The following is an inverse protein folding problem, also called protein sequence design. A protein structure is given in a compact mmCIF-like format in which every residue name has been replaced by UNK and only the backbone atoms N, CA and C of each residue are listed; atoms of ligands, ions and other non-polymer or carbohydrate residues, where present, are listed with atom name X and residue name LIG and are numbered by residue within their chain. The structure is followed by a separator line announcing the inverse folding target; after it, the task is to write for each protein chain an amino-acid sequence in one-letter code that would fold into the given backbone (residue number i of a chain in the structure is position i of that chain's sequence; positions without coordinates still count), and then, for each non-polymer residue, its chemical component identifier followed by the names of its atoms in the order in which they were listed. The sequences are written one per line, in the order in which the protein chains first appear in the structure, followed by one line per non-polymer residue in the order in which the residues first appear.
data_IF_983206950880
#
_entry.id   IF_983206950880
#
_cell.length_a   1.000
_cell.length_b   1.000
_cell.length_c   1.000
_cell.angle_alpha   90.00
_cell.angle_beta   90.00
_cell.angle_gamma   90.00
#
_symmetry.space_group_name_H-M   'P 1'
#
loop_
_entity.id
_entity.type
_entity.pdbx_description
1 polymer ?
#
# COMPACT_ATOMS: atom_id res chain seq x y z
N UNK A 1 19.03 -16.57 -10.66
CA UNK A 1 18.48 -15.44 -11.00
C UNK A 1 18.29 -15.04 -12.25
N UNK A 2 16.60 -15.52 -12.61
CA UNK A 2 16.46 -15.47 -14.16
C UNK A 2 16.86 -14.30 -14.97
N UNK A 3 17.30 -13.95 -16.19
CA UNK A 3 17.89 -12.69 -16.37
C UNK A 3 16.61 -12.44 -17.24
N UNK A 4 16.04 -11.48 -16.54
CA UNK A 4 14.22 -11.15 -17.61
C UNK A 4 14.56 -10.61 -18.78
N UNK A 5 15.60 -10.25 -19.91
CA UNK A 5 15.93 -9.76 -21.03
C UNK A 5 16.11 -11.16 -21.82
N UNK A 6 15.67 -12.56 -21.38
CA UNK A 6 15.77 -13.29 -22.12
C UNK A 6 14.15 -14.19 -22.09
N UNK A 7 13.65 -13.30 -21.31
CA UNK A 7 12.02 -13.38 -20.98
C UNK A 7 11.03 -12.71 -22.40
N UNK A 8 10.83 -13.49 -23.51
CA UNK A 8 9.70 -12.56 -24.19
C UNK A 8 8.33 -13.27 -24.55
N UNK A 9 8.43 -14.93 -23.87
CA UNK A 9 6.83 -15.33 -23.87
C UNK A 9 6.82 -15.92 -22.62
N UNK A 10 6.02 -15.69 -21.69
CA UNK A 10 4.91 -16.41 -20.97
C UNK A 10 3.68 -17.52 -21.19
N UNK A 11 3.39 -17.92 -20.26
CA UNK A 11 2.49 -18.85 -20.07
C UNK A 11 1.46 -19.38 -18.96
N UNK A 12 0.43 -19.54 -19.47
CA UNK A 12 -0.67 -20.11 -17.66
C UNK A 12 -1.47 -21.17 -18.30
N UNK A 13 -2.52 -21.37 -17.39
CA UNK A 13 -3.63 -22.22 -17.76
C UNK A 13 -4.82 -21.75 -18.41
N UNK A 14 -5.54 -21.70 -19.41
CA UNK A 14 -6.61 -21.73 -19.89
C UNK A 14 -7.73 -21.91 -19.57
N UNK A 15 -8.26 -21.77 -18.01
CA UNK A 15 -9.46 -22.19 -17.17
C UNK A 15 -10.00 -20.68 -16.71
N UNK A 16 -10.81 -21.27 -15.72
CA UNK A 16 -11.06 -19.91 -14.78
C UNK A 16 -10.24 -19.47 -14.27
N UNK A 17 -9.61 -18.42 -14.71
CA UNK A 17 -8.60 -17.31 -13.76
C UNK A 17 -8.90 -17.15 -12.28
N UNK A 18 -7.81 -17.15 -11.19
CA UNK A 18 -7.76 -16.70 -9.92
C UNK A 18 -7.12 -14.97 -10.01
N UNK A 19 -6.84 -14.88 -8.75
CA UNK A 19 -6.43 -14.09 -8.43
C UNK A 19 -4.26 -13.63 -8.61
N UNK A 20 -3.96 -15.20 -8.19
CA UNK A 20 -2.37 -15.59 -8.61
C UNK A 20 -2.19 -15.55 -9.70
N UNK A 21 -2.45 -16.14 -10.89
CA UNK A 21 -2.44 -15.75 -12.14
C UNK A 21 -2.63 -14.53 -12.89
N UNK A 22 -3.48 -13.86 -12.39
CA UNK A 22 -3.53 -12.50 -12.86
C UNK A 22 -2.65 -11.88 -12.12
N UNK A 23 -2.52 -11.98 -11.01
CA UNK A 23 -1.40 -10.72 -10.53
C UNK A 23 0.41 -11.41 -10.90
N UNK A 24 0.33 -12.53 -10.43
CA UNK A 24 1.59 -13.04 -11.91
C UNK A 24 1.82 -12.14 -13.01
N UNK A 25 0.57 -12.10 -13.88
CA UNK A 25 0.55 -12.00 -15.39
C UNK A 25 0.75 -9.74 -15.05
N UNK A 26 0.60 -9.65 -14.22
CA UNK A 26 0.38 -7.87 -13.98
C UNK A 26 2.10 -7.50 -13.54
N UNK A 27 2.53 -8.19 -12.60
CA UNK A 27 3.93 -8.15 -12.47
C UNK A 27 4.90 -8.48 -13.52
N UNK A 28 4.46 -9.52 -14.06
CA UNK A 28 5.42 -9.47 -15.58
C UNK A 28 5.08 -8.02 -16.46
N UNK A 29 4.21 -7.74 -16.33
CA UNK A 29 3.96 -6.49 -17.35
C UNK A 29 4.52 -5.21 -16.66
N UNK A 30 4.63 -4.75 -15.63
CA UNK A 30 5.54 -3.99 -14.84
C UNK A 30 6.80 -3.78 -14.53
N UNK A 31 6.93 -5.34 -15.33
CA UNK A 31 8.59 -5.66 -15.13
C UNK A 31 9.15 -5.44 -16.93
N UNK A 32 8.52 -6.02 -17.97
CA UNK A 32 8.81 -6.54 -19.23
C UNK A 32 7.93 -5.83 -20.69
N UNK A 33 6.93 -5.04 -19.39
CA UNK A 33 5.93 -3.95 -20.49
C UNK A 33 4.98 -5.10 -20.97
N UNK A 34 4.57 -4.55 -22.54
CA UNK A 34 3.05 -5.43 -22.84
C UNK A 34 3.98 -6.68 -23.54
N UNK A 35 3.93 -7.64 -22.56
CA UNK A 35 4.37 -8.94 -22.94
C UNK A 35 3.21 -10.09 -23.48
N UNK A 36 3.67 -11.06 -24.65
CA UNK A 36 2.16 -11.86 -24.92
C UNK A 36 2.04 -12.72 -24.20
N UNK A 37 0.74 -13.08 -23.09
CA UNK A 37 0.27 -14.29 -22.87
C UNK A 37 -0.02 -15.45 -23.79
N UNK A 38 0.51 -16.72 -23.18
CA UNK A 38 -0.51 -17.72 -24.24
C UNK A 38 -0.91 -18.78 -22.64
N UNK A 39 -2.28 -18.57 -22.82
CA UNK A 39 -3.30 -19.35 -22.00
C UNK A 39 -3.35 -20.56 -22.86
N UNK A 40 -3.07 -21.56 -22.36
CA UNK A 40 -3.51 -22.86 -22.77
C UNK A 40 -2.79 -24.16 -21.55
N UNK A 41 -3.19 -25.13 -22.01
CA UNK A 41 -3.04 -26.38 -21.47
C UNK A 41 -2.75 -27.24 -21.83
N UNK A 42 -2.02 -27.21 -23.31
CA UNK A 42 -1.01 -27.80 -24.15
C UNK A 42 0.12 -27.62 -23.80
N UNK A 43 1.17 -28.86 -22.76
CA UNK A 43 2.47 -29.01 -22.35
C UNK A 43 3.06 -29.16 -23.77
N UNK A 44 3.31 -29.11 -24.73
CA UNK A 44 3.74 -29.27 -26.11
C UNK A 44 3.86 -27.50 -26.35
N UNK A 45 2.80 -26.87 -26.11
CA UNK A 45 3.36 -25.45 -26.18
C UNK A 45 3.85 -25.11 -25.23
N UNK A 46 3.74 -25.42 -24.14
CA UNK A 46 4.13 -24.51 -22.42
C UNK A 46 5.67 -24.75 -22.66
N UNK A 47 6.02 -26.06 -23.16
CA UNK A 47 7.46 -26.16 -23.26
C UNK A 47 8.35 -25.68 -24.39
N UNK A 48 7.80 -24.39 -24.95
CA UNK A 48 8.50 -24.11 -26.09
C UNK A 48 8.57 -21.96 -25.59
N UNK A 49 7.61 -21.69 -24.18
CA UNK A 49 7.87 -20.67 -23.56
C UNK A 49 8.59 -20.35 -22.86
N UNK A 50 9.50 -19.08 -22.39
CA UNK A 50 9.96 -18.51 -21.86
C UNK A 50 9.75 -18.86 -20.34
N UNK A 51 8.84 -19.22 -19.95
CA UNK A 51 8.49 -18.83 -18.64
C UNK A 51 7.06 -19.52 -18.42
N UNK A 52 6.48 -20.40 -17.62
CA UNK A 52 5.29 -21.24 -17.55
C UNK A 52 5.12 -20.70 -16.04
N UNK A 53 3.69 -20.28 -15.47
CA UNK A 53 3.30 -19.84 -14.33
C UNK A 53 2.04 -20.74 -13.97
N UNK A 54 1.85 -20.97 -12.66
CA UNK A 54 0.64 -21.45 -12.24
C UNK A 54 0.00 -22.92 -12.79
N UNK A 55 0.81 -23.40 -13.74
CA UNK A 55 0.19 -24.99 -14.18
C UNK A 55 1.92 -25.90 -14.96
N UNK A 56 1.45 -27.04 -14.74
CA UNK A 56 2.62 -27.72 -15.46
C UNK A 56 3.56 -28.59 -13.98
N UNK A 57 3.14 -27.90 -13.24
CA UNK A 57 4.46 -28.61 -11.50
C UNK A 57 5.67 -27.87 -11.75
N UNK A 58 5.74 -27.16 -12.68
CA UNK A 58 7.16 -26.06 -12.62
C UNK A 58 7.69 -25.03 -11.76
N UNK A 59 9.01 -24.42 -11.59
CA UNK A 59 9.25 -23.49 -11.24
C UNK A 59 8.18 -22.53 -10.12
N UNK A 60 7.13 -22.42 -10.84
CA UNK A 60 6.29 -20.99 -10.41
C UNK A 60 4.95 -21.62 -10.72
N UNK A 61 4.54 -22.74 -10.09
CA UNK A 61 3.56 -23.47 -10.38
C UNK A 61 3.70 -24.26 -8.44
N UNK A 62 2.66 -24.00 -8.48
CA UNK A 62 1.90 -23.95 -6.67
C UNK A 62 1.32 -25.39 -6.45
N UNK A 63 0.53 -26.48 -7.11
CA UNK A 63 -0.27 -27.13 -7.84
C UNK A 63 0.79 -28.73 -6.72
N UNK A 64 1.68 -28.69 -6.52
CA UNK A 64 2.95 -29.85 -6.76
C UNK A 64 2.17 -30.47 -4.96
N UNK A 65 2.40 -31.56 -4.61
CA UNK A 65 2.04 -32.33 -2.74
C UNK A 65 3.10 -31.20 -1.94
N UNK A 66 4.03 -30.60 -2.22
CA UNK A 66 5.63 -30.26 -1.69
C UNK A 66 5.97 -28.92 -1.82
N UNK A 67 4.11 -27.93 -1.58
CA UNK A 67 4.41 -26.36 -1.89
C UNK A 67 5.55 -25.87 -1.39
N UNK A 68 6.09 -25.34 -1.49
CA UNK A 68 7.08 -24.13 -0.65
C UNK A 68 6.23 -23.31 0.56
N UNK A 69 6.62 -23.30 1.66
CA UNK A 69 5.55 -22.52 3.05
C UNK A 69 6.60 -21.58 3.23
N UNK A 70 5.88 -20.37 3.53
CA UNK A 70 6.69 -19.11 4.66
C UNK A 70 6.91 -19.80 5.73
N UNK A 71 7.41 -18.79 6.58
CA UNK A 71 7.70 -19.01 7.83
C UNK A 71 6.44 -18.73 9.05
N UNK A 72 5.35 -17.72 8.51
CA UNK A 72 4.15 -18.02 8.54
C UNK A 72 3.04 -18.75 8.36
N UNK A 73 3.60 -20.06 8.19
CA UNK A 73 2.50 -21.05 7.32
C UNK A 73 1.46 -20.45 6.75
N UNK A 74 1.80 -19.67 5.46
CA UNK A 74 1.42 -18.93 4.17
C UNK A 74 1.99 -20.11 3.17
N UNK A 75 1.56 -21.09 2.02
CA UNK A 75 1.95 -21.72 1.15
C UNK A 75 1.99 -20.73 -0.06
N UNK A 76 2.96 -20.90 -0.52
CA UNK A 76 2.85 -19.60 -1.90
C UNK A 76 2.29 -20.74 -2.71
N UNK A 77 1.48 -19.15 -3.39
CA UNK A 77 1.04 -19.59 -5.30
C UNK A 77 1.49 -19.06 -5.88
N UNK A 78 1.34 -18.83 -7.53
CA UNK A 78 1.84 -18.27 -8.47
C UNK A 78 2.70 -17.04 -8.24
N UNK A 79 1.39 -16.01 -7.63
CA UNK A 79 1.30 -14.84 -7.24
C UNK A 79 3.12 -14.79 -6.55
N UNK A 80 3.12 -15.11 -5.21
CA UNK A 80 4.20 -15.50 -4.07
C UNK A 80 5.25 -15.54 -4.89
N UNK A 81 5.64 -16.56 -5.74
CA UNK A 81 6.95 -17.42 -6.52
C UNK A 81 7.26 -16.32 -7.25
N UNK A 82 6.90 -15.52 -7.88
CA UNK A 82 6.93 -14.47 -9.09
C UNK A 82 7.52 -13.27 -8.18
N UNK A 83 6.46 -12.71 -7.07
CA UNK A 83 7.04 -11.89 -6.22
C UNK A 83 8.41 -11.69 -5.56
N UNK A 84 8.31 -12.99 -5.41
CA UNK A 84 9.79 -13.72 -4.83
C UNK A 84 11.03 -13.48 -5.80
N UNK A 85 10.96 -14.13 -6.68
CA UNK A 85 11.87 -14.20 -8.12
C UNK A 85 11.84 -12.60 -8.78
N UNK A 86 11.02 -11.88 -8.55
CA UNK A 86 10.91 -10.41 -10.00
C UNK A 86 10.72 -9.48 -9.31
N UNK A 87 10.21 -9.25 -7.47
CA UNK A 87 9.65 -8.61 -7.02
C UNK A 87 10.28 -6.82 -6.93
N UNK A 88 11.75 -7.62 -6.31
CA UNK A 88 12.69 -6.15 -6.10
C UNK A 88 13.13 -5.56 -7.03
N UNK A 89 12.95 -6.03 -8.76
CA UNK A 89 13.35 -5.68 -9.52
C UNK A 89 12.11 -4.89 -10.57
N UNK A 90 10.85 -5.55 -9.98
CA UNK A 90 9.95 -4.38 -10.30
C UNK A 90 9.60 -3.54 -9.78
N UNK A 91 9.87 -3.02 -8.51
CA UNK A 91 10.34 -2.30 -7.48
C UNK A 91 11.45 -1.33 -8.25
N UNK A 92 12.31 -1.71 -8.77
CA UNK A 92 13.84 -0.57 -8.85
C UNK A 92 13.17 0.14 -10.18
N UNK A 93 11.99 -0.73 -11.16
CA UNK A 93 11.67 0.34 -12.27
C UNK A 93 10.75 1.06 -11.42
N UNK A 94 10.20 1.43 -10.74
CA UNK A 94 9.14 2.90 -9.84
C UNK A 94 10.36 4.28 -9.84
N UNK A 95 11.65 4.16 -9.47
CA UNK A 95 12.59 4.48 -8.98
C UNK A 95 14.03 4.13 -9.08
N UNK A 96 14.62 4.48 -10.26
CA UNK A 96 15.99 3.76 -9.75
C UNK A 96 17.37 4.68 -8.98
N UNK A 97 16.51 5.33 -7.80
CA UNK A 97 17.40 5.72 -6.62
C UNK A 97 16.78 5.28 -5.54
N UNK A 98 16.24 4.08 -5.66
CA UNK A 98 15.84 3.34 -4.75
C UNK A 98 17.23 2.64 -3.56
N UNK A 99 17.59 2.90 -2.84
CA UNK A 99 18.73 2.15 -2.04
C UNK A 99 18.18 0.32 -1.60
N UNK A 100 19.03 -0.22 -1.58
CA UNK A 100 19.18 -1.82 -1.17
C UNK A 100 17.29 -1.84 -0.26
N UNK A 101 17.79 -1.43 1.23
CA UNK A 101 16.78 -1.34 1.90
C UNK A 101 15.52 -0.48 1.89
N UNK A 102 15.73 0.80 0.86
CA UNK A 102 14.13 1.07 0.72
C UNK A 102 13.52 -0.36 -0.18
N UNK A 103 13.93 -0.76 -1.31
CA UNK A 103 13.50 -2.38 -2.03
C UNK A 103 13.12 -2.82 -1.23
N UNK A 104 14.41 -3.51 -0.64
CA UNK A 104 13.04 -4.35 1.14
C UNK A 104 12.28 -3.76 1.43
N UNK A 105 12.08 -2.80 2.41
CA UNK A 105 11.16 -1.70 2.55
C UNK A 105 9.70 -2.13 2.09
N UNK A 106 10.12 -1.78 0.87
CA UNK A 106 8.45 -1.85 0.00
C UNK A 106 8.76 -3.34 -0.35
N UNK A 107 9.09 -4.39 -0.57
CA UNK A 107 9.14 -5.64 -0.94
C UNK A 107 8.46 -6.04 0.23
N UNK A 108 8.80 -6.40 1.31
CA UNK A 108 8.08 -7.14 2.61
C UNK A 108 6.74 -6.37 3.06
N UNK A 109 6.48 -5.02 2.60
CA UNK A 109 5.51 -4.09 2.48
C UNK A 109 4.30 -4.57 1.83
N UNK A 110 4.58 -4.91 0.42
CA UNK A 110 3.77 -5.70 -0.56
C UNK A 110 3.77 -6.71 -0.66
N UNK A 111 4.80 -7.59 -0.19
CA UNK A 111 4.48 -9.21 0.33
C UNK A 111 3.55 -9.00 1.40
N UNK A 112 3.53 -8.41 2.73
CA UNK A 112 2.99 -9.25 3.60
C UNK A 112 1.04 -8.17 3.30
N UNK A 113 1.14 -7.42 3.05
CA UNK A 113 -0.32 -6.57 3.16
C UNK A 113 -1.21 -6.76 1.30
N UNK A 114 -0.51 -7.63 0.70
CA UNK A 114 -1.24 -7.87 -0.87
C UNK A 114 -0.80 -9.48 -1.28
N UNK A 115 0.15 -9.79 -1.27
CA UNK A 115 0.37 -10.92 -1.94
C UNK A 115 0.10 -12.31 -0.74
N UNK A 116 0.83 -11.96 0.11
CA UNK A 116 0.12 -13.06 0.96
C UNK A 116 -0.77 -13.84 1.24
N UNK A 117 -2.25 -12.63 1.34
CA UNK A 117 -3.29 -12.70 1.36
C UNK A 117 -4.00 -13.16 -0.13
N UNK A 118 -3.06 -13.16 -1.10
CA UNK A 118 -3.59 -13.82 -2.19
C UNK A 118 -3.30 -14.92 -2.33
N UNK A 119 -2.29 -15.38 -1.89
CA UNK A 119 -1.61 -16.86 -1.62
C UNK A 119 -2.35 -17.48 -0.86
N UNK A 120 -2.89 -17.23 0.01
CA UNK A 120 -3.30 -17.98 1.54
C UNK A 120 -4.80 -18.70 0.83
N UNK A 121 -5.35 -17.30 -0.41
CA UNK A 121 -6.82 -17.44 -0.60
C UNK A 121 -6.44 -18.66 -1.87
N UNK A 122 -5.55 -18.71 -2.48
CA UNK A 122 -5.83 -19.22 -3.66
C UNK A 122 -5.34 -20.93 -3.37
N UNK A 123 -4.25 -21.05 -2.03
CA UNK A 123 -4.53 -22.25 -1.24
C UNK A 123 -5.67 -22.44 -0.86
N UNK A 124 -6.44 -22.08 -0.32
CA UNK A 124 -7.90 -22.55 0.62
C UNK A 124 -7.45 -22.12 1.75
N UNK A 125 -6.99 -21.09 2.33
CA UNK A 125 -6.60 -20.72 3.67
C UNK A 125 -8.02 -19.91 3.73
N UNK A 126 -8.63 -19.55 4.99
CA UNK A 126 -9.67 -18.92 5.33
C UNK A 126 -9.15 -18.08 6.03
N UNK A 127 -9.21 -16.50 5.62
CA UNK A 127 -8.88 -15.70 6.42
C UNK A 127 -10.46 -15.49 7.14
N UNK A 128 -10.20 -15.53 8.54
CA UNK A 128 -11.65 -15.15 10.01
C UNK A 128 -11.90 -14.00 10.03
N UNK A 129 -12.87 -13.22 9.81
CA UNK A 129 -13.59 -12.30 9.94
C UNK A 129 -14.97 -12.32 10.17
N UNK A 130 -15.26 -11.54 11.43
CA UNK A 130 -16.71 -11.63 12.08
C UNK A 130 -17.64 -11.19 10.81
N UNK A 131 -17.43 -10.50 9.66
CA UNK A 131 -18.36 -9.84 9.05
C UNK A 131 -17.75 -10.34 7.51
N UNK A 132 -17.96 -10.68 6.16
CA UNK A 132 -17.23 -10.66 5.18
C UNK A 132 -16.62 -9.83 4.67
N UNK A 133 -15.37 -9.56 4.31
CA UNK A 133 -14.13 -8.67 3.76
C UNK A 133 -14.32 -8.84 2.29
N UNK A 134 -14.48 -8.45 1.56
CA UNK A 134 -14.07 -8.80 0.04
C UNK A 134 -13.10 -8.32 -0.35
N UNK A 135 -12.30 -9.26 -1.05
CA UNK A 135 -10.75 -9.22 -0.97
C UNK A 135 -10.53 -8.78 -2.64
N UNK A 136 -8.99 -8.46 -2.86
CA UNK A 136 -8.66 -8.47 -4.57
C UNK A 136 -8.73 -9.73 -5.42
N UNK A 137 -8.61 -11.00 -4.35
CA UNK A 137 -9.56 -12.21 -4.90
C UNK A 137 -10.78 -12.53 -5.36
N UNK A 138 -11.24 -11.72 -4.44
CA UNK A 138 -13.24 -11.66 -4.74
C UNK A 138 -13.52 -11.02 -6.09
N UNK A 139 -12.53 -9.64 -5.99
CA UNK A 139 -13.11 -8.61 -6.97
C UNK A 139 -12.74 -9.29 -8.45
N UNK A 140 -11.25 -9.99 -8.33
CA UNK A 140 -10.50 -10.53 -9.82
C UNK A 140 -11.34 -11.69 -10.03
N UNK A 141 -11.57 -12.31 -9.41
CA UNK A 141 -12.79 -13.60 -9.70
C UNK A 141 -14.09 -13.13 -10.50
N UNK A 142 -14.72 -11.80 -10.18
CA UNK A 142 -15.72 -11.29 -10.93
C UNK A 142 -15.70 -11.10 -12.33
N UNK A 143 -14.37 -10.74 -12.74
CA UNK A 143 -14.50 -10.92 -14.01
C UNK A 143 -14.47 -11.83 -14.83
N UNK A 144 -14.31 -12.82 -14.39
CA UNK A 144 -14.62 -14.20 -15.05
C UNK A 144 -16.22 -14.22 -15.61
N UNK A 145 -16.06 -14.24 -16.97
CA UNK A 145 -17.74 -14.67 -17.49
C UNK A 145 -18.94 -15.43 -16.57
N UNK A 146 -19.34 -14.94 -16.12
CA UNK A 146 -20.88 -16.11 -15.99
C UNK A 146 -21.26 -16.85 -16.55
N UNK A 147 -21.84 -18.20 -15.99
CA UNK A 147 -21.93 -19.12 -16.69
C UNK A 147 -23.50 -19.03 -17.42
N UNK A 148 -23.70 -18.06 -17.45
CA UNK A 148 -24.96 -17.51 -18.94
C UNK A 148 -24.49 -16.45 -19.85
N UNK A 149 -23.10 -16.04 -19.81
CA UNK A 149 -22.38 -15.48 -20.42
C UNK A 149 -21.85 -15.89 -22.01
N UNK A 150 -21.85 -15.58 -22.82
CA UNK A 150 -20.61 -15.64 -24.21
C UNK A 150 -19.53 -14.88 -23.80
N UNK A 151 -19.53 -14.46 -23.19
CA UNK A 151 -17.84 -13.67 -23.02
C UNK A 151 -16.66 -14.66 -23.22
N UNK A 152 -15.96 -13.48 -23.70
CA UNK A 152 -14.46 -14.44 -24.32
C UNK A 152 -14.08 -14.09 -22.80
N UNK A 153 -13.80 -15.64 -21.84
CA UNK A 153 -12.48 -15.74 -20.56
C UNK A 153 -11.42 -15.38 -20.58
N UNK A 154 -10.54 -15.55 -22.47
CA UNK A 154 -9.44 -14.50 -22.61
C UNK A 154 -9.41 -13.39 -22.81
N UNK A 155 -10.63 -12.67 -23.18
CA UNK A 155 -10.83 -11.32 -23.31
C UNK A 155 -10.94 -10.70 -21.39
N UNK A 156 -11.86 -11.33 -20.89
CA UNK A 156 -11.82 -11.37 -19.41
C UNK A 156 -10.80 -11.38 -18.55
N UNK A 157 -9.83 -12.17 -18.55
CA UNK A 157 -8.50 -12.29 -18.24
C UNK A 157 -7.77 -11.33 -18.47
N UNK A 158 -8.07 -10.70 -19.78
CA UNK A 158 -7.00 -9.54 -20.21
C UNK A 158 -7.75 -8.25 -19.36
N UNK A 159 -8.77 -7.88 -18.90
CA UNK A 159 -9.19 -6.46 -18.15
C UNK A 159 -9.12 -6.78 -16.86
N UNK A 160 -9.22 -7.90 -16.16
CA UNK A 160 -8.37 -8.17 -14.89
C UNK A 160 -7.47 -8.50 -14.38
N UNK A 161 -6.33 -8.45 -15.79
CA UNK A 161 -4.74 -8.14 -15.84
C UNK A 161 -4.65 -6.66 -16.01
N UNK A 162 -5.03 -5.34 -17.05
CA UNK A 162 -5.10 -4.59 -16.76
C UNK A 162 -5.48 -4.21 -15.69
N UNK A 163 -6.66 -4.36 -14.89
CA UNK A 163 -7.12 -3.50 -13.66
C UNK A 163 -6.18 -4.13 -12.36
N UNK A 164 -5.77 -5.35 -12.42
CA UNK A 164 -4.20 -5.87 -10.99
C UNK A 164 -2.97 -5.00 -11.67
N UNK A 165 -2.74 -4.99 -13.01
CA UNK A 165 -1.88 -3.73 -13.33
C UNK A 165 -1.69 -2.56 -12.65
N UNK A 166 -2.95 -1.92 -12.43
CA UNK A 166 -3.10 -0.49 -12.04
C UNK A 166 -3.27 -0.68 -10.54
N UNK A 167 -3.53 -1.89 -10.34
CA UNK A 167 -3.87 -1.93 -8.29
C UNK A 167 -2.10 -2.12 -7.67
N UNK A 168 -1.41 -2.72 -8.41
CA UNK A 168 -0.02 -3.02 -7.85
C UNK A 168 0.87 -2.07 -8.34
N UNK A 169 0.96 -1.61 -9.36
CA UNK A 169 1.54 -0.22 -9.69
C UNK A 169 1.34 0.96 -8.62
N UNK A 170 0.01 1.27 -8.42
CA UNK A 170 -0.42 2.41 -7.85
C UNK A 170 -0.10 1.69 -5.93
N UNK A 171 0.21 0.98 -5.59
CA UNK A 171 0.31 -0.19 -4.29
C UNK A 171 1.70 0.48 -4.13
N UNK A 172 2.75 0.24 -5.35
CA UNK A 172 4.12 0.32 -5.27
C UNK A 172 4.20 1.54 -5.13
N UNK A 173 3.81 2.28 -5.91
CA UNK A 173 3.86 3.70 -6.06
C UNK A 173 3.68 4.72 -4.93
N UNK A 174 2.76 4.29 -3.87
CA UNK A 174 2.35 4.75 -2.77
C UNK A 174 3.78 4.49 -1.57
N UNK A 175 4.18 3.09 -1.95
CA UNK A 175 5.58 2.80 -0.66
C UNK A 175 6.66 3.56 -1.21
N UNK A 176 7.24 3.85 -2.97
CA UNK A 176 8.16 4.79 -3.14
C UNK A 176 7.61 6.63 -2.43
N UNK A 177 6.30 6.84 -2.57
CA UNK A 177 6.35 8.23 -2.26
C UNK A 177 6.48 7.95 -0.52
N UNK A 178 6.34 7.16 0.23
CA UNK A 178 6.44 7.06 1.33
C UNK A 178 8.11 7.28 1.67
N UNK A 179 9.09 6.42 0.85
CA UNK A 179 10.52 6.54 1.44
C UNK A 179 10.88 8.02 0.77
N UNK A 180 9.87 8.89 -0.35
CA UNK A 180 10.69 10.05 -0.64
C UNK A 180 10.26 11.01 0.44
N UNK A 181 9.25 10.97 1.30
CA UNK A 181 8.78 11.20 2.41
C UNK A 181 9.77 11.60 3.54
N UNK A 182 10.75 10.62 3.64
CA UNK A 182 11.68 10.48 4.57
C UNK A 182 12.55 11.87 4.82
N UNK A 183 12.67 12.21 4.05
CA UNK A 183 13.98 13.63 4.12
C UNK A 183 12.89 14.89 4.95
N UNK A 184 12.00 14.62 3.82
CA UNK A 184 10.58 15.89 4.44
C UNK A 184 10.76 15.83 6.04
N UNK A 185 10.23 14.70 6.40
CA UNK A 185 9.96 14.32 7.78
C UNK A 185 11.71 14.47 8.83
N UNK A 186 12.73 14.37 8.16
CA UNK A 186 13.41 14.34 9.00
C UNK A 186 14.30 15.71 8.69
N UNK A 187 13.78 16.20 8.08
CA UNK A 187 14.49 17.57 8.01
C UNK A 187 13.30 18.48 8.99
N UNK A 188 12.05 18.00 8.87
CA UNK A 188 10.87 18.79 9.72
C UNK A 188 11.19 18.51 11.30
N UNK A 189 11.87 16.86 11.82
CA UNK A 189 12.01 16.48 12.64
C UNK A 189 13.99 17.49 13.71
N UNK A 190 14.44 17.64 12.56
CA UNK A 190 15.91 17.88 13.21
C UNK A 190 15.77 19.86 13.19
N UNK A 191 14.54 20.39 12.53
CA UNK A 191 14.89 21.71 12.13
C UNK A 191 13.54 22.08 13.12
N UNK A 192 12.96 20.92 14.18
CA UNK A 192 11.37 21.69 14.48
C UNK A 192 11.87 22.86 16.08
N UNK A 193 11.15 24.09 16.23
CA UNK A 193 11.66 24.82 17.58
C UNK A 193 10.76 24.32 18.69
N UNK A 194 9.99 23.67 18.76
CA UNK A 194 9.52 23.15 19.35
C UNK A 194 9.31 21.51 20.10
N UNK A 195 9.84 21.36 21.17
CA UNK A 195 9.98 19.26 21.12
C UNK A 195 9.14 18.57 20.41
N UNK A 196 7.53 19.45 21.31
CA UNK A 196 6.42 18.14 21.36
C UNK A 196 5.68 18.50 19.29
N UNK A 197 5.87 19.70 18.54
CA UNK A 197 5.38 19.82 17.62
C UNK A 197 6.57 19.62 16.62
N UNK A 198 6.15 19.03 15.28
CA UNK A 198 6.98 18.85 14.04
C UNK A 198 5.87 19.58 13.16
N UNK A 199 6.59 20.71 12.35
CA UNK A 199 5.77 21.26 10.89
C UNK A 199 6.41 21.12 9.60
N UNK A 200 5.49 20.45 9.09
CA UNK A 200 6.31 19.68 7.57
C UNK A 200 5.65 20.92 6.78
N UNK A 201 7.21 21.08 5.56
CA UNK A 201 6.71 22.29 4.54
C UNK A 201 5.83 21.56 3.64
N UNK A 202 5.89 20.81 3.11
CA UNK A 202 4.98 20.53 2.60
C UNK A 202 3.59 19.08 3.11
N UNK A 203 2.82 18.98 2.55
CA UNK A 203 1.52 17.44 2.60
C UNK A 203 2.30 16.13 2.61
N UNK A 204 2.52 15.31 3.13
CA UNK A 204 3.32 13.69 2.73
C UNK A 204 2.85 13.27 3.68
N UNK A 205 3.28 11.67 3.78
CA UNK A 205 2.81 10.56 4.18
C UNK A 205 4.11 10.72 5.51
N UNK A 206 3.86 11.02 6.45
CA UNK A 206 4.91 11.30 7.59
C UNK A 206 4.81 10.10 8.57
N UNK A 207 4.08 9.65 9.39
CA UNK A 207 3.74 8.94 10.33
C UNK A 207 4.59 7.48 10.55
N UNK A 208 4.99 6.85 9.44
CA UNK A 208 5.92 5.36 9.47
C UNK A 208 7.53 6.24 9.53
N UNK A 209 7.70 6.98 9.32
CA UNK A 209 9.46 7.84 8.96
C UNK A 209 9.40 7.87 10.55
N UNK A 210 8.26 9.01 11.05
CA UNK A 210 7.86 9.86 12.15
C UNK A 210 8.41 8.88 13.82
N UNK A 211 7.84 7.44 13.43
CA UNK A 211 7.78 6.71 14.45
C UNK A 211 8.94 6.12 15.06
N UNK A 212 9.85 5.91 13.28
CA UNK A 212 11.46 5.32 13.45
C UNK A 212 12.75 6.45 13.62
N UNK A 213 11.94 7.85 13.94
CA UNK A 213 13.27 8.53 14.41
C UNK A 213 12.90 9.25 15.48
N UNK A 214 11.78 9.22 16.15
CA UNK A 214 11.13 9.45 16.99
C UNK A 214 11.40 8.72 18.13
N UNK A 215 12.40 8.13 18.84
CA UNK A 215 12.72 7.21 19.53
C UNK A 215 12.07 7.47 20.97
N UNK A 216 11.90 8.93 21.31
CA UNK A 216 11.50 8.94 22.75
C UNK A 216 10.19 9.40 22.41
N UNK A 217 9.42 9.46 21.40
CA UNK A 217 7.66 9.57 21.52
C UNK A 217 7.67 11.09 21.93
N UNK A 218 8.36 11.99 21.39
CA UNK A 218 8.70 13.33 22.13
C UNK A 218 7.52 14.11 20.80
N UNK A 219 7.31 13.89 19.99
CA UNK A 219 6.48 14.54 18.55
C UNK A 219 4.69 14.27 19.29
N UNK A 220 4.11 15.58 19.66
CA UNK A 220 2.99 14.86 20.14
C UNK A 220 1.64 15.80 19.24
N UNK A 221 2.26 16.76 17.85
CA UNK A 221 1.56 17.21 16.56
C UNK A 221 2.68 17.36 15.72
N UNK A 222 1.69 17.03 14.33
CA UNK A 222 2.47 17.21 13.39
C UNK A 222 1.27 18.39 12.61
N UNK A 223 2.06 19.51 12.21
CA UNK A 223 1.04 20.24 11.58
C UNK A 223 1.60 20.19 10.26
N UNK A 224 0.78 20.28 8.84
CA UNK A 224 1.25 20.21 7.26
C UNK A 224 0.28 20.95 6.56
N UNK A 225 0.78 21.97 5.30
CA UNK A 225 -0.35 22.16 5.08
C UNK A 225 -1.10 21.64 4.03
N UNK A 226 -2.44 22.31 3.82
CA UNK A 226 -3.19 20.82 2.43
C UNK A 226 -3.32 22.12 1.57
N UNK A 227 -2.26 22.10 0.30
CA UNK A 227 -2.35 23.70 -0.75
C UNK A 227 -3.69 23.43 -1.28
N UNK A 228 -4.32 22.00 -1.29
CA UNK A 228 -5.60 21.72 -2.21
C UNK A 228 -6.62 23.02 -1.55
N UNK A 229 -6.93 22.90 0.11
CA UNK A 229 -7.73 23.43 0.53
C UNK A 229 -7.33 24.59 1.35
N UNK A 230 -6.36 24.94 0.97
CA UNK A 230 -5.36 26.56 1.65
C UNK A 230 -5.91 26.53 3.22
N UNK A 231 -5.58 25.26 3.81
CA UNK A 231 -5.54 24.97 4.94
C UNK A 231 -4.28 24.15 5.47
N UNK A 232 -4.34 24.57 7.07
CA UNK A 232 -2.88 23.93 8.16
C UNK A 232 -3.69 22.90 9.07
N UNK A 233 -3.70 21.41 8.58
CA UNK A 233 -3.43 20.27 9.16
C UNK A 233 -3.05 20.25 10.60
N UNK A 234 -3.85 20.67 11.61
CA UNK A 234 -2.81 19.66 12.96
C UNK A 234 -3.49 18.33 13.10
N UNK A 235 -2.47 17.01 13.17
CA UNK A 235 -2.75 15.85 13.41
C UNK A 235 -2.02 15.23 14.55
N UNK A 236 -2.93 14.86 15.30
CA UNK A 236 -2.16 14.00 16.66
C UNK A 236 -1.81 12.61 16.02
N UNK A 237 -0.54 12.44 16.68
CA UNK A 237 0.92 11.40 16.54
C UNK A 237 0.27 10.16 17.57
N UNK A 238 0.20 9.22 16.32
CA UNK A 238 -0.68 7.62 17.04
C UNK A 238 0.80 7.16 17.47
N UNK A 239 0.53 6.53 18.46
CA UNK A 239 1.87 5.41 19.54
C UNK A 239 2.22 4.44 18.54
N UNK A 240 1.08 3.97 18.00
CA UNK A 240 1.33 2.94 16.61
C UNK A 240 0.89 2.89 15.43
N UNK A 241 1.32 2.83 14.24
CA UNK A 241 1.16 2.80 13.06
C UNK A 241 -0.67 2.11 12.64
N UNK A 242 -0.61 1.34 13.84
CA UNK A 242 -1.64 0.21 13.41
C UNK A 242 -2.76 0.17 14.38
N UNK A 243 -3.27 1.41 15.45
CA UNK A 243 -3.73 1.90 16.26
C UNK A 243 -4.65 3.11 16.18
N UNK A 244 -5.52 3.10 16.59
CA UNK A 244 -6.28 5.23 16.70
C UNK A 244 -5.51 5.50 18.31
N UNK A 245 -4.69 4.87 19.08
CA UNK A 245 -4.58 5.22 20.32
C UNK A 245 -3.23 6.53 20.03
N UNK A 246 -3.69 7.58 20.27
CA UNK A 246 -2.70 8.96 20.07
C UNK A 246 -1.96 9.21 21.70
N UNK A 247 -0.59 9.92 21.40
CA UNK A 247 0.38 10.37 22.41
C UNK A 247 -0.15 11.36 23.02
N UNK A 248 -0.71 12.42 22.46
CA UNK A 248 -1.83 13.91 22.79
C UNK A 248 -3.03 13.53 21.76
N UNK A 249 -4.31 13.89 22.56
CA UNK A 249 -5.26 14.31 21.67
C UNK A 249 -5.00 16.09 21.68
N UNK A 250 -5.61 16.10 20.76
CA UNK A 250 -5.77 18.32 20.63
C UNK A 250 -6.78 18.39 21.61
N UNK A 251 -6.54 19.97 22.14
CA UNK A 251 -7.41 20.20 23.90
C UNK A 251 -9.00 19.96 23.70
N UNK A 252 -9.43 20.02 24.75
CA UNK A 252 -11.02 18.97 24.76
C UNK A 252 -11.72 20.19 24.50
N UNK A 253 -11.93 21.53 25.10
CA UNK A 253 -12.24 22.36 25.09
C UNK A 253 -13.18 22.73 23.16
N UNK A 254 -12.20 22.35 22.31
CA UNK A 254 -12.59 22.58 21.07
C UNK A 254 -13.24 21.77 19.90
N UNK A 255 -13.51 20.19 20.87
CA UNK A 255 -13.21 19.18 20.14
C UNK A 255 -14.74 19.49 19.53
N UNK A 256 -14.80 18.86 18.29
CA UNK A 256 -16.64 18.78 18.01
C UNK A 256 -17.41 20.14 17.75
N UNK A 257 -16.89 21.60 18.61
CA UNK A 257 -17.61 22.72 18.18
C UNK A 257 -17.60 23.34 16.92
N UNK A 258 -18.39 24.22 16.47
CA UNK A 258 -18.52 25.01 15.41
C UNK A 258 -16.75 26.28 15.46
N UNK A 259 -16.36 26.39 14.34
CA UNK A 259 -15.47 26.78 13.77
C UNK A 259 -15.92 29.19 14.27
N UNK A 260 -16.97 29.16 14.77
CA UNK A 260 -16.82 30.61 15.96
C UNK A 260 -16.65 30.15 17.27
N UNK A 261 -17.37 28.88 17.92
CA UNK A 261 -16.83 28.71 19.15
C UNK A 261 -15.38 28.53 19.09
N UNK A 262 -14.99 27.95 18.20
CA UNK A 262 -13.41 27.24 18.39
C UNK A 262 -12.49 29.15 18.39
N UNK A 263 -13.00 29.66 17.61
CA UNK A 263 -12.53 31.47 17.17
C UNK A 263 -12.32 31.84 18.55
N UNK A 264 -13.56 31.61 19.59
CA UNK A 264 -14.06 32.32 20.38
C UNK A 264 -12.86 31.80 21.66
N UNK A 265 -12.67 30.55 21.93
CA UNK A 265 -12.55 29.99 22.99
C UNK A 265 -10.17 29.94 22.55
N UNK A 266 -10.34 30.08 21.71
CA UNK A 266 -8.77 30.24 21.00
C UNK A 266 -8.01 31.81 21.09
N UNK A 267 -8.93 32.42 20.82
CA UNK A 267 -8.55 33.65 20.60
C UNK A 267 -8.10 34.14 19.18
N UNK A 268 -8.86 33.01 17.99
CA UNK A 268 -8.23 33.36 16.25
C UNK A 268 -8.87 33.67 15.90
N UNK A 269 -9.62 33.63 13.99
CA UNK A 269 -10.63 34.15 13.54
C UNK A 269 -11.07 33.10 12.42
N UNK A 270 -9.70 32.05 12.28
CA UNK A 270 -9.58 31.41 10.97
C UNK A 270 -9.58 29.79 11.46
N UNK A 271 -10.47 29.84 12.49
CA UNK A 271 -11.00 27.69 12.53
C UNK A 271 -11.02 27.72 11.35
N UNK A 272 -10.97 26.37 11.15
CA UNK A 272 -11.82 25.53 10.22
C UNK A 272 -12.74 24.96 11.13
N UNK A 273 -12.49 23.51 11.36
CA UNK A 273 -12.99 22.79 12.38
C UNK A 273 -12.04 21.59 13.20
N UNK A 274 -12.59 21.13 14.40
CA UNK A 274 -12.18 20.20 15.08
C UNK A 274 -13.02 19.12 14.99
N UNK A 275 -12.22 17.35 14.91
CA UNK A 275 -12.86 16.57 15.38
C UNK A 275 -13.24 16.38 16.39
N UNK A 276 -14.31 15.89 16.60
CA UNK A 276 -14.80 15.56 18.38
C UNK A 276 -13.97 14.53 19.41
N UNK A 277 -13.45 13.65 18.36
CA UNK A 277 -12.33 12.51 19.21
C UNK A 277 -10.73 13.35 19.43
N UNK A 278 -10.52 14.48 18.49
CA UNK A 278 -9.45 15.30 18.93
C UNK A 278 -8.40 14.73 18.26
N UNK A 279 -8.27 14.06 17.42
CA UNK A 279 -7.22 13.69 16.62
C UNK A 279 -6.83 14.43 15.42
N UNK A 280 -7.67 15.30 15.04
CA UNK A 280 -7.52 16.31 13.75
C UNK A 280 -8.12 17.59 14.31
N UNK A 281 -7.57 19.02 13.75
CA UNK A 281 -8.37 20.31 13.39
C UNK A 281 -7.49 20.45 12.32
N UNK A 282 -7.95 21.85 11.98
CA UNK A 282 -7.66 22.78 10.59
C UNK A 282 -8.10 24.25 10.78
N UNK A 283 -7.06 24.80 10.62
CA UNK A 283 -7.42 26.33 10.35
C UNK A 283 -6.52 27.01 9.10
N UNK A 284 -6.80 27.97 8.74
CA UNK A 284 -6.42 29.11 7.42
C UNK A 284 -4.81 29.07 7.47
N UNK A 285 -4.64 29.47 8.65
CA UNK A 285 -3.11 30.08 8.63
C UNK A 285 -2.52 29.04 9.60
N UNK A 286 -0.77 29.19 9.49
CA UNK A 286 -0.04 28.30 10.47
C UNK A 286 0.09 29.17 11.62
N UNK A 287 -0.25 29.98 11.84
CA UNK A 287 0.04 30.52 13.04
C UNK A 287 -1.14 30.25 14.04
N UNK A 288 -2.16 30.36 13.50
CA UNK A 288 -3.07 29.62 14.13
C UNK A 288 -3.12 28.10 14.31
N UNK A 289 -2.98 27.18 13.83
CA UNK A 289 -2.77 26.08 13.79
C UNK A 289 -1.40 25.78 14.59
N UNK A 290 -0.35 26.34 14.84
CA UNK A 290 0.55 26.28 16.16
C UNK A 290 -0.05 26.68 17.44
N UNK A 291 -0.95 27.39 17.32
CA UNK A 291 -1.45 28.48 18.56
C UNK A 291 -2.16 27.34 19.22
N UNK A 292 -2.91 26.37 18.75
CA UNK A 292 -4.15 25.44 19.06
C UNK A 292 -3.41 23.99 19.03
N UNK A 293 -2.48 23.87 18.55
CA UNK A 293 -0.85 22.98 19.38
C UNK A 293 -0.46 22.89 20.35
N UNK A 294 0.03 24.48 20.46
CA UNK A 294 0.46 24.84 21.73
C UNK A 294 0.13 24.63 22.88
N UNK A 295 -1.33 25.25 22.57
CA UNK A 295 -2.76 24.98 23.50
C UNK A 295 -2.32 23.86 24.21
N UNK A 296 -2.29 22.73 23.23
CA UNK A 296 -3.01 21.21 23.62
C UNK A 296 -1.86 20.62 23.74
N UNK A 297 -0.73 20.93 23.79
CA UNK A 297 1.08 20.52 24.83
C UNK A 297 0.66 20.95 26.20
N UNK A 298 0.06 22.29 26.60
CA UNK A 298 0.31 22.36 27.88
C UNK A 298 -0.93 21.70 28.67
N UNK A 299 -2.18 21.14 28.17
CA UNK A 299 -3.13 20.34 28.96
C UNK A 299 -2.69 18.86 29.39
#
# INVERSE_FOLDING_TARGET
MINEKNIKTIGTHSGKFHADDVMATAMFRLLLGDIKVTRTRDENILRTLDLVYDISLGEFDHHQLNKEIRENNIPYAACGLIWREFGSRIIQKFDSQLEENDIISIFDSVDKNLVQGIDATDNGIDIKSDIKVTSISDIIQNFNPTWDSNDSIDEAFEEAVQYATEVIKRIISRQVSVIKARIIVNEAFENRTINEIMVLKNGCPWLQQLLKIDVNSEILFVISPDETNAEYKIQSVKKNADTFEARKDILESIRGKSSEEINSIIKIDDAIFCHKAGFIASTKSMESALKIAKLSVST
#
